data_IF_502189611430
#
_entry.id   IF_502189611430
#
_cell.length_a   1.000
_cell.length_b   1.000
_cell.length_c   1.000
_cell.angle_alpha   90.00
_cell.angle_beta   90.00
_cell.angle_gamma   90.00
#
_symmetry.space_group_name_H-M   'P 1'
#
loop_
_entity.id
_entity.type
_entity.pdbx_description
1 polymer ?
#
# COMPACT_ATOMS: atom_id res chain seq x y z
N UNK A 1 -17.78 19.16 9.65
CA UNK A 1 -17.08 17.56 9.96
C UNK A 1 -16.55 17.57 8.84
N UNK A 2 -15.46 17.87 8.72
CA UNK A 2 -14.49 17.99 7.74
C UNK A 2 -13.92 16.75 7.32
N UNK A 3 -14.22 16.09 5.88
CA UNK A 3 -13.41 15.09 5.29
C UNK A 3 -11.99 15.24 4.85
N UNK A 4 -10.96 15.08 6.50
CA UNK A 4 -9.90 15.48 6.21
C UNK A 4 -9.25 14.77 4.50
N UNK A 5 -8.48 15.95 3.65
CA UNK A 5 -8.12 14.99 2.48
C UNK A 5 -7.46 14.65 2.34
N UNK A 6 -7.03 12.62 2.31
CA UNK A 6 -6.22 12.22 2.23
C UNK A 6 -4.28 12.49 2.43
N UNK A 7 -4.25 14.11 2.00
CA UNK A 7 -3.09 14.74 2.11
C UNK A 7 -2.63 14.95 3.48
N UNK A 8 -3.65 14.54 4.55
CA UNK A 8 -2.64 15.17 6.17
C UNK A 8 -1.97 13.88 6.49
N UNK A 9 -2.04 12.55 5.98
CA UNK A 9 -1.12 11.30 6.14
C UNK A 9 -0.23 11.11 5.64
N UNK A 10 0.19 11.91 3.84
CA UNK A 10 1.37 11.82 3.48
C UNK A 10 2.34 12.44 3.84
N UNK A 11 2.97 13.23 5.22
CA UNK A 11 3.83 13.78 5.47
C UNK A 11 5.19 12.69 5.92
N UNK A 12 4.86 11.71 6.21
CA UNK A 12 5.68 10.49 6.24
C UNK A 12 6.57 9.82 4.91
N UNK A 13 7.38 10.28 5.03
CA UNK A 13 8.46 9.37 4.14
C UNK A 13 7.75 7.78 3.35
N UNK A 14 7.35 7.31 2.60
CA UNK A 14 7.53 6.07 2.24
C UNK A 14 9.11 5.14 1.91
N UNK A 15 9.11 4.82 3.47
CA UNK A 15 10.45 4.68 3.70
C UNK A 15 11.06 2.89 3.93
N UNK A 16 9.86 2.51 3.99
CA UNK A 16 10.02 0.91 4.22
C UNK A 16 9.55 0.14 2.82
N UNK A 17 10.93 -0.37 2.20
CA UNK A 17 10.73 -1.87 1.44
C UNK A 17 10.30 -2.81 1.60
N UNK A 18 9.38 -2.67 1.11
CA UNK A 18 8.61 -4.18 0.51
C UNK A 18 8.58 -4.79 -0.71
N UNK A 19 8.89 -6.15 -0.37
CA UNK A 19 8.60 -6.94 -1.65
C UNK A 19 7.23 -7.55 -2.02
N UNK A 20 6.63 -7.66 -3.13
CA UNK A 20 5.16 -8.64 -3.27
C UNK A 20 5.91 -10.13 -3.06
N UNK A 21 5.46 -11.04 -2.30
CA UNK A 21 5.81 -12.40 -1.97
C UNK A 21 4.43 -13.31 -3.01
N UNK A 22 3.63 -12.54 -3.50
CA UNK A 22 2.44 -13.53 -4.67
C UNK A 22 1.84 -12.13 -5.32
N UNK A 23 1.08 -12.70 -6.23
CA UNK A 23 0.76 -12.15 -7.55
C UNK A 23 -0.44 -10.79 -6.65
N UNK A 24 -0.62 -9.84 -6.51
CA UNK A 24 -1.40 -9.32 -5.99
C UNK A 24 -2.04 -8.08 -6.58
N UNK A 25 -3.23 -6.93 -6.31
CA UNK A 25 -3.67 -5.91 -6.47
C UNK A 25 -3.09 -5.27 -5.45
N UNK A 26 -3.00 -3.37 -5.79
CA UNK A 26 -3.26 -2.38 -5.20
C UNK A 26 -4.97 -1.67 -5.47
N UNK A 27 -5.27 -0.91 -5.11
CA UNK A 27 -6.70 0.36 -4.90
C UNK A 27 -6.55 1.78 -4.70
N UNK A 28 -7.15 2.24 -5.14
CA UNK A 28 -6.53 4.05 -4.77
C UNK A 28 -7.88 4.06 -3.27
N UNK A 29 -8.94 3.58 -3.05
CA UNK A 29 -10.16 3.73 -2.06
C UNK A 29 -9.93 2.16 -1.57
N UNK A 30 -9.75 2.01 -0.32
CA UNK A 30 -9.48 0.73 0.58
C UNK A 30 -11.41 0.58 0.97
N UNK A 31 -12.15 1.72 0.99
CA UNK A 31 -13.41 1.47 1.49
C UNK A 31 -14.16 1.01 0.60
N UNK A 32 -14.28 0.91 -0.98
CA UNK A 32 -14.93 0.72 -1.83
C UNK A 32 -13.87 0.18 -3.13
N UNK A 33 -14.17 -1.26 -2.93
CA UNK A 33 -13.09 -1.60 -3.97
C UNK A 33 -13.35 -2.09 -5.15
N UNK A 34 -14.98 -1.80 -5.41
CA UNK A 34 -15.89 -1.52 -6.79
C UNK A 34 -15.88 -0.68 -7.59
N UNK A 35 -15.58 0.39 -7.04
CA UNK A 35 -15.09 1.78 -7.45
C UNK A 35 -13.79 2.50 -7.20
N UNK A 36 -12.78 1.53 -6.38
CA UNK A 36 -11.52 1.79 -7.07
C UNK A 36 -11.04 1.82 -7.84
N UNK A 37 -10.21 1.96 -8.67
CA UNK A 37 -9.02 1.77 -9.63
C UNK A 37 -8.24 0.86 -9.09
N UNK A 38 -7.98 -0.18 -9.41
CA UNK A 38 -7.14 -1.60 -8.67
C UNK A 38 -6.14 -1.51 -10.27
N UNK A 39 -4.91 -2.16 -9.63
CA UNK A 39 -3.64 -2.85 -10.83
C UNK A 39 -2.86 -3.80 -10.42
N UNK A 40 -2.52 -4.68 -11.03
CA UNK A 40 -1.54 -5.36 -10.37
C UNK A 40 -0.37 -5.02 -10.16
N UNK A 41 -0.12 -6.42 -9.33
CA UNK A 41 1.35 -6.38 -8.56
C UNK A 41 1.94 -7.61 -8.86
N UNK A 42 3.24 -8.02 -9.45
CA UNK A 42 3.37 -9.02 -9.44
C UNK A 42 4.11 -9.59 -8.29
N UNK A 43 4.26 -11.13 -7.91
CA UNK A 43 5.39 -11.48 -7.26
C UNK A 43 6.63 -10.67 -7.57
N UNK A 44 7.67 -10.57 -6.30
CA UNK A 44 8.82 -9.82 -7.08
C UNK A 44 8.55 -7.89 -6.92
N UNK A 45 7.71 -7.13 -7.78
CA UNK A 45 7.63 -5.98 -7.32
C UNK A 45 7.76 -5.38 -5.86
N UNK A 46 8.84 -4.74 -5.55
CA UNK A 46 9.14 -3.48 -4.84
C UNK A 46 8.21 -2.47 -4.90
N UNK A 47 7.86 -2.38 -3.38
CA UNK A 47 6.86 -1.16 -2.90
C UNK A 47 6.97 -0.40 -1.88
N UNK A 48 6.82 0.52 -1.72
CA UNK A 48 7.35 1.57 0.10
C UNK A 48 6.29 1.46 1.00
N UNK A 49 6.30 1.25 2.06
CA UNK A 49 4.95 1.41 2.84
C UNK A 49 5.60 2.57 3.87
N UNK A 50 4.68 3.29 4.50
CA UNK A 50 4.68 4.42 4.92
C UNK A 50 5.11 4.09 6.54
N UNK A 51 4.88 3.14 6.84
CA UNK A 51 5.39 2.87 8.37
C UNK A 51 5.41 1.37 8.46
N UNK A 52 5.98 1.09 9.69
CA UNK A 52 6.21 -0.89 9.46
C UNK A 52 4.74 -1.48 9.59
N UNK A 53 4.68 -2.77 9.29
CA UNK A 53 3.52 -3.64 9.05
C UNK A 53 2.33 -3.34 10.21
N UNK A 54 1.47 -2.71 10.20
CA UNK A 54 0.65 -2.53 10.50
C UNK A 54 -0.36 -4.05 11.02
N UNK A 55 -0.21 -4.90 11.69
CA UNK A 55 -0.83 -5.74 11.79
C UNK A 55 -1.25 -7.05 11.45
N UNK A 56 -1.71 -8.11 11.64
CA UNK A 56 -2.00 -9.16 10.92
C UNK A 56 -3.48 -9.13 10.17
N UNK A 57 -4.15 -8.42 9.58
CA UNK A 57 -5.63 -7.80 9.33
C UNK A 57 -5.96 -7.80 7.82
N UNK A 58 -7.04 -8.27 7.56
CA UNK A 58 -7.23 -7.96 5.87
C UNK A 58 -7.04 -6.21 5.54
N UNK A 59 -6.44 -5.35 6.81
CA UNK A 59 -6.58 -3.88 6.49
C UNK A 59 -5.98 -3.25 5.60
N UNK A 60 -6.36 -2.67 4.46
CA UNK A 60 -5.37 -1.89 3.46
C UNK A 60 -4.71 -1.27 4.00
N UNK A 61 -3.22 -0.56 3.54
CA UNK A 61 -2.34 -0.13 3.88
C UNK A 61 -1.67 0.44 3.17
N UNK A 62 -1.49 2.02 3.22
CA UNK A 62 -0.44 2.83 2.39
C UNK A 62 0.31 2.53 1.69
N UNK A 63 0.57 2.40 0.49
CA UNK A 63 2.25 2.40 -0.07
C UNK A 63 2.59 3.42 -1.48
N UNK A 64 3.39 3.52 -1.72
CA UNK A 64 4.19 3.98 -3.04
C UNK A 64 4.34 3.06 -4.19
N UNK A 65 4.22 2.70 -5.56
CA UNK A 65 4.76 2.02 -6.11
C UNK A 65 5.96 2.43 -6.23
N UNK A 66 6.44 1.44 -7.70
CA UNK A 66 8.12 2.27 -8.20
C UNK A 66 8.00 3.17 -9.40
N UNK A 67 6.25 3.26 -9.76
CA UNK A 67 5.82 4.61 -10.26
C UNK A 67 5.58 5.80 -9.50
N UNK A 68 6.08 5.86 -8.45
CA UNK A 68 5.77 7.10 -7.59
C UNK A 68 4.53 7.19 -7.39
N UNK A 69 3.43 6.25 -7.89
CA UNK A 69 1.93 6.23 -7.54
C UNK A 69 1.70 6.13 -5.98
N UNK A 70 0.68 6.62 -5.73
CA UNK A 70 -0.20 6.34 -4.04
C UNK A 70 -1.27 5.80 -4.13
N UNK A 71 -1.19 4.28 -3.45
CA UNK A 71 -2.01 3.38 -3.76
C UNK A 71 -2.00 2.78 -2.04
N UNK A 72 -3.51 2.19 -2.15
CA UNK A 72 -3.52 0.93 -1.48
C UNK A 72 -3.40 -0.47 -0.79
N UNK A 73 -2.32 -1.30 -0.29
CA UNK A 73 -2.27 -2.36 -0.86
C UNK A 73 -2.61 -3.17 0.94
N UNK A 74 -2.55 -4.93 0.54
CA UNK A 74 -2.86 -5.96 1.13
C UNK A 74 -1.49 -6.07 1.99
N UNK A 75 -1.02 -5.63 3.23
CA UNK A 75 0.33 -5.90 3.67
C UNK A 75 1.01 -7.49 3.97
N UNK A 76 -0.36 -7.76 4.39
CA UNK A 76 0.33 -9.05 4.27
C UNK A 76 0.50 -10.08 3.06
N UNK A 77 0.59 -9.71 1.84
CA UNK A 77 0.78 -10.04 0.22
C UNK A 77 2.24 -9.66 0.04
N UNK A 78 2.90 -9.10 1.05
CA UNK A 78 4.39 -8.80 0.97
C UNK A 78 5.65 -9.23 1.97
N UNK A 79 6.66 -9.37 1.85
CA UNK A 79 7.51 -9.43 2.66
C UNK A 79 8.60 -8.02 3.26
N UNK A 80 8.88 -7.74 3.82
CA UNK A 80 9.50 -6.86 4.74
C UNK A 80 11.48 -6.86 3.92
N UNK A 81 11.66 -6.03 3.06
CA UNK A 81 13.06 -6.28 2.66
C UNK A 81 14.30 -5.92 3.50
N UNK A 82 13.72 -4.88 4.90
CA UNK A 82 14.66 -4.60 6.02
C UNK A 82 14.96 -5.90 6.51
N UNK A 83 16.11 -6.30 7.24
CA UNK A 83 16.26 -7.41 7.91
C UNK A 83 16.58 -6.85 9.45
#
# INVERSE_FOLDING_TARGET
MGKKPLSAGLDEPFSFPCQANRDTTWATDPANPVAAQTGPIRQGDTIWLQAERFGSGPQWQAARLADHRLCFVQPHHFDSLNP
#
